data_IF_542242432388
#
_entry.id   IF_542242432388
#
_cell.length_a   1.000
_cell.length_b   1.000
_cell.length_c   1.000
_cell.angle_alpha   90.00
_cell.angle_beta   90.00
_cell.angle_gamma   90.00
#
_symmetry.space_group_name_H-M   'P 1'
#
loop_
_entity.id
_entity.type
_entity.pdbx_description
1 polymer ?
#
# COMPACT_ATOMS: atom_id res chain seq x y z
N UNK A 1 14.09 -3.99 13.42
CA UNK A 1 14.53 -3.12 14.55
C UNK A 1 15.83 -1.58 13.28
N UNK A 2 15.66 -1.89 12.29
CA UNK A 2 16.75 -0.88 11.45
C UNK A 2 16.00 0.46 11.05
N UNK A 3 14.44 -0.03 10.83
CA UNK A 3 13.20 1.12 10.67
C UNK A 3 13.16 2.65 11.96
N UNK A 4 12.80 1.45 12.97
CA UNK A 4 12.57 2.88 14.20
C UNK A 4 13.40 4.14 14.35
N UNK A 5 14.89 3.77 14.40
CA UNK A 5 15.70 4.54 14.20
C UNK A 5 16.15 5.54 12.80
N UNK A 6 15.50 5.12 11.61
CA UNK A 6 15.55 5.82 10.55
C UNK A 6 14.45 7.36 10.72
N UNK A 7 13.44 6.77 11.28
CA UNK A 7 12.55 7.93 11.47
C UNK A 7 11.87 8.36 12.83
N UNK A 8 12.12 7.98 13.62
CA UNK A 8 12.15 8.76 15.52
C UNK A 8 13.23 9.39 15.86
N UNK A 9 13.69 10.75 15.55
CA UNK A 9 15.42 11.17 16.31
C UNK A 9 15.29 10.79 17.91
N UNK A 10 14.07 10.82 18.60
CA UNK A 10 14.36 10.54 20.02
C UNK A 10 14.90 8.94 20.18
N UNK A 11 14.52 8.11 19.21
CA UNK A 11 14.85 6.70 19.49
C UNK A 11 16.60 6.58 19.25
N UNK A 12 17.16 7.02 18.02
CA UNK A 12 18.32 7.24 18.01
C UNK A 12 18.71 7.84 18.85
N UNK A 13 18.09 9.06 19.68
CA UNK A 13 19.22 9.65 21.10
C UNK A 13 19.24 8.81 21.97
N UNK A 14 18.07 8.31 22.35
CA UNK A 14 18.23 6.83 23.46
C UNK A 14 19.27 5.60 23.47
N UNK A 15 19.09 5.33 22.13
CA UNK A 15 20.32 4.43 21.47
C UNK A 15 22.18 5.13 21.91
N UNK A 16 22.32 6.12 21.72
CA UNK A 16 23.13 6.94 22.02
C UNK A 16 23.71 7.11 23.38
N UNK A 17 22.33 8.00 24.24
CA UNK A 17 22.48 8.21 25.55
C UNK A 17 22.02 7.75 26.79
N UNK A 18 21.35 6.68 26.39
CA UNK A 18 20.20 5.73 27.47
C UNK A 18 21.00 4.70 27.65
N UNK A 19 21.47 3.83 28.74
CA UNK A 19 21.69 2.32 29.34
C UNK A 19 20.60 1.43 30.09
N UNK A 20 20.83 0.20 30.11
CA UNK A 20 19.84 -0.39 30.73
C UNK A 20 18.65 -0.85 30.72
N UNK A 21 17.94 -0.80 31.53
CA UNK A 21 16.04 -0.25 31.51
C UNK A 21 15.79 0.45 30.78
N UNK A 22 16.58 1.45 30.67
CA UNK A 22 16.28 3.03 30.09
C UNK A 22 16.02 3.08 28.77
N UNK A 23 17.23 2.77 28.18
CA UNK A 23 17.08 2.11 26.97
C UNK A 23 16.01 1.32 26.29
N UNK A 24 16.28 0.24 27.03
CA UNK A 24 14.70 -0.81 26.42
C UNK A 24 13.17 0.23 26.63
N UNK A 25 13.10 1.11 27.72
CA UNK A 25 11.93 1.38 27.63
C UNK A 25 11.59 2.31 26.33
N UNK A 26 12.58 3.32 25.97
CA UNK A 26 12.69 4.19 25.08
C UNK A 26 12.65 3.55 23.79
N UNK A 27 13.59 2.47 23.08
CA UNK A 27 13.47 1.36 21.90
C UNK A 27 11.54 0.60 22.14
N UNK A 28 11.44 0.64 23.02
CA UNK A 28 9.82 -0.30 23.07
C UNK A 28 8.98 0.78 22.70
N UNK A 29 9.07 2.05 23.62
CA UNK A 29 8.19 3.09 23.14
C UNK A 29 8.44 3.27 21.89
N UNK A 30 9.79 3.60 21.21
CA UNK A 30 9.55 3.94 19.43
C UNK A 30 9.12 2.70 18.88
N UNK A 31 9.29 1.70 19.33
CA UNK A 31 8.54 0.50 18.45
C UNK A 31 7.14 0.65 18.45
N UNK A 32 6.87 0.99 19.85
CA UNK A 32 5.00 1.22 19.82
C UNK A 32 4.66 2.57 19.52
N UNK A 33 5.20 3.40 19.29
CA UNK A 33 4.63 4.58 18.42
C UNK A 33 5.15 3.73 16.82
N UNK A 34 5.75 3.56 16.32
CA UNK A 34 6.19 2.81 15.02
C UNK A 34 4.63 1.95 14.84
N UNK A 35 4.41 0.88 16.02
CA UNK A 35 3.12 0.19 15.49
C UNK A 35 1.90 0.74 15.50
N UNK A 36 2.25 2.09 16.12
CA UNK A 36 0.81 3.22 16.64
C UNK A 36 0.41 3.86 15.11
N UNK A 37 1.78 4.16 14.67
CA UNK A 37 1.60 5.01 13.15
C UNK A 37 1.28 3.77 12.15
N UNK A 38 1.81 2.71 12.34
CA UNK A 38 1.13 1.38 11.38
C UNK A 38 -0.17 1.10 11.28
N UNK A 39 -0.83 1.22 13.18
CA UNK A 39 -1.93 0.96 13.49
C UNK A 39 -3.39 1.88 12.59
N UNK A 40 -2.82 3.14 12.82
CA UNK A 40 -3.64 4.17 11.90
C UNK A 40 -4.19 3.72 10.32
N UNK A 41 -5.77 3.33 10.16
CA UNK A 41 -6.04 2.91 8.78
C UNK A 41 -5.71 4.32 8.15
N UNK A 42 -5.44 5.78 8.29
CA UNK A 42 -5.60 6.60 7.19
C UNK A 42 -4.43 6.77 6.77
N UNK A 43 -3.29 6.55 7.66
CA UNK A 43 -2.00 6.43 7.12
C UNK A 43 -2.02 5.28 6.48
N UNK A 44 -2.35 4.54 6.37
CA UNK A 44 -2.31 3.32 5.61
C UNK A 44 -2.86 3.36 4.34
N UNK A 45 -4.08 3.99 4.77
CA UNK A 45 -5.09 4.29 3.58
C UNK A 45 -3.72 5.55 2.47
N UNK A 46 -3.62 5.58 2.91
CA UNK A 46 -2.75 7.35 2.33
C UNK A 46 -1.62 6.65 1.17
N UNK A 47 -0.94 5.80 2.23
CA UNK A 47 0.61 5.14 1.61
C UNK A 47 -0.21 3.95 0.28
N UNK A 48 -1.41 3.46 0.70
CA UNK A 48 -1.95 2.62 -0.24
C UNK A 48 -2.25 3.05 -1.61
N UNK A 49 -2.85 4.56 -1.48
CA UNK A 49 -3.46 5.03 -2.75
C UNK A 49 -2.43 5.77 -3.39
N UNK A 50 -1.40 6.26 -2.72
CA UNK A 50 -0.16 6.36 -2.95
C UNK A 50 0.68 5.28 -4.12
N UNK A 51 1.21 4.31 -3.26
CA UNK A 51 1.43 3.07 -3.82
C UNK A 51 0.69 2.29 -5.00
N UNK A 52 -0.76 2.70 -5.21
CA UNK A 52 -1.40 1.84 -6.30
C UNK A 52 -1.31 2.98 -7.27
N UNK A 53 -1.39 4.18 -6.93
CA UNK A 53 -0.89 5.25 -8.48
C UNK A 53 0.35 5.28 -9.12
N UNK A 54 1.33 4.95 -8.14
CA UNK A 54 2.62 4.54 -8.60
C UNK A 54 2.32 2.98 -9.41
N UNK A 55 2.00 2.03 -9.01
CA UNK A 55 2.04 1.25 -9.54
C UNK A 55 1.39 1.46 -11.00
N UNK A 56 0.10 2.35 -11.13
CA UNK A 56 -0.66 2.18 -12.18
C UNK A 56 0.34 2.93 -13.05
N UNK A 57 0.73 4.20 -12.81
CA UNK A 57 1.84 4.97 -13.57
C UNK A 57 2.45 3.99 -14.16
N UNK A 58 3.40 2.96 -13.58
CA UNK A 58 4.52 2.34 -13.84
C UNK A 58 3.64 1.37 -14.94
N UNK A 59 2.50 0.65 -15.14
CA UNK A 59 2.01 0.23 -15.82
C UNK A 59 1.27 0.79 -17.39
N UNK A 60 0.89 2.13 -17.23
CA UNK A 60 0.87 2.63 -18.11
C UNK A 60 2.08 2.85 -18.96
N UNK A 61 2.99 3.37 -17.82
CA UNK A 61 4.52 3.50 -19.06
C UNK A 61 5.12 2.21 -19.55
N UNK A 62 4.95 1.01 -18.92
CA UNK A 62 5.16 0.12 -19.59
C UNK A 62 4.25 -1.04 -20.90
N UNK A 63 4.13 0.51 -21.91
CA UNK A 63 3.29 0.08 -23.04
C UNK A 63 4.04 -0.90 -24.10
N UNK A 64 3.44 -1.74 -24.87
CA UNK A 64 4.45 -2.64 -25.70
C UNK A 64 4.06 -4.35 -25.17
N UNK A 65 4.69 -5.03 -26.34
CA UNK A 65 4.54 -6.99 -26.18
C UNK A 65 6.18 -7.03 -25.45
N UNK A 66 7.19 -5.95 -25.74
CA UNK A 66 8.88 -6.29 -24.94
C UNK A 66 8.73 -6.04 -23.51
N UNK A 67 7.15 -5.04 -22.91
CA UNK A 67 7.22 -4.93 -21.63
C UNK A 67 6.58 -6.04 -20.64
N UNK A 68 5.98 -7.08 -21.69
CA UNK A 68 5.57 -7.72 -20.67
C UNK A 68 5.42 -8.56 -19.40
N UNK A 69 6.91 -9.03 -19.23
CA UNK A 69 7.38 -9.63 -18.26
C UNK A 69 6.92 -8.92 -16.96
N UNK A 70 7.21 -7.20 -16.91
CA UNK A 70 7.95 -6.46 -15.91
C UNK A 70 6.06 -5.96 -16.10
N UNK A 71 5.51 -5.75 -17.13
CA UNK A 71 4.21 -5.70 -16.84
C UNK A 71 3.11 -6.73 -15.46
N UNK A 72 3.39 -7.81 -15.71
CA UNK A 72 3.36 -9.00 -15.17
C UNK A 72 3.97 -8.17 -13.65
N UNK A 73 5.09 -8.27 -13.58
CA UNK A 73 5.56 -8.21 -12.39
C UNK A 73 4.60 -6.82 -11.15
N UNK A 74 4.07 -5.71 -12.02
CA UNK A 74 3.24 -5.37 -11.94
C UNK A 74 1.83 -5.62 -11.01
N UNK A 75 1.55 -6.15 -12.12
CA UNK A 75 0.37 -6.38 -11.86
C UNK A 75 0.14 -7.63 -10.69
N UNK A 76 0.93 -8.43 -10.80
CA UNK A 76 0.91 -9.27 -9.12
C UNK A 76 1.34 -8.55 -8.32
N UNK A 77 2.15 -7.52 -8.12
CA UNK A 77 1.86 -6.44 -6.98
C UNK A 77 0.60 -5.62 -6.89
N UNK A 78 0.27 -5.61 -7.56
CA UNK A 78 -1.19 -4.69 -7.15
C UNK A 78 -2.23 -5.85 -7.06
N UNK A 79 -2.70 -7.14 -7.40
CA UNK A 79 -2.80 -8.22 -7.20
C UNK A 79 -2.86 -8.60 -5.08
N UNK A 80 -1.91 -8.14 -5.01
CA UNK A 80 -1.23 -8.70 -3.76
C UNK A 80 -1.63 -7.64 -3.08
N UNK A 81 -1.66 -6.87 -3.36
CA UNK A 81 -2.20 -4.96 -2.84
C UNK A 81 -3.69 -5.30 -2.46
N UNK A 82 -4.33 -5.59 -3.18
CA UNK A 82 -5.93 -6.01 -3.64
C UNK A 82 -6.08 -7.35 -1.99
N UNK A 83 -4.90 -7.98 -2.34
CA UNK A 83 -5.43 -9.37 -1.05
C UNK A 83 -5.38 -8.99 0.00
N UNK A 84 -4.63 -7.78 0.55
CA UNK A 84 -4.02 -7.31 1.57
C UNK A 84 -4.95 -6.64 2.22
N UNK A 85 -5.94 -6.19 1.39
CA UNK A 85 -7.37 -5.64 1.81
C UNK A 85 -8.52 -6.08 2.71
N UNK A 86 -8.43 -7.39 1.62
CA UNK A 86 -9.41 -8.78 2.69
C UNK A 86 -8.63 -9.34 3.56
N UNK A 87 -7.61 -9.24 4.04
CA UNK A 87 -7.16 -9.42 5.45
C UNK A 87 -6.91 -8.27 6.21
N UNK A 88 -7.20 -6.63 5.86
CA UNK A 88 -7.73 -5.58 6.87
C UNK A 88 -8.76 -4.92 6.66
N UNK A 89 -9.99 -5.26 7.11
CA UNK A 89 -11.29 -4.58 7.34
C UNK A 89 -11.43 -2.79 7.54
N UNK A 90 -10.62 -3.01 8.32
CA UNK A 90 -10.45 -1.37 9.02
C UNK A 90 -9.58 -0.13 7.69
N UNK A 91 -8.50 -0.89 7.09
CA UNK A 91 -7.86 -0.29 5.66
C UNK A 91 -8.94 -0.16 4.63
N UNK A 92 -9.93 -1.39 4.34
CA UNK A 92 -10.78 -0.90 3.01
C UNK A 92 -11.74 -0.48 3.59
N UNK A 93 -11.82 -0.09 4.76
CA UNK A 93 -13.81 0.90 5.28
C UNK A 93 -12.97 1.93 4.99
N UNK A 94 -11.70 2.14 5.29
CA UNK A 94 -11.06 3.80 5.02
C UNK A 94 -10.86 4.17 4.01
N UNK A 95 -10.20 3.21 3.31
CA UNK A 95 -10.51 3.30 1.23
C UNK A 95 -11.42 3.27 0.47
N UNK A 96 -12.27 2.55 0.93
CA UNK A 96 -13.55 2.75 0.56
C UNK A 96 -14.69 4.10 0.60
N UNK A 97 -14.07 4.73 2.01
CA UNK A 97 -14.58 6.30 1.71
C UNK A 97 -13.81 7.30 0.68
N UNK A 98 -12.46 6.96 0.95
CA UNK A 98 -11.54 7.56 -0.10
C UNK A 98 -12.05 7.06 -1.21
N UNK A 99 -12.43 6.21 -1.95
CA UNK A 99 -12.55 5.63 -3.41
C UNK A 99 -12.53 6.62 -4.26
N UNK A 100 -12.98 8.03 -4.32
CA UNK A 100 -12.96 8.96 -5.36
C UNK A 100 -11.40 9.16 -5.33
N UNK A 101 -10.79 9.92 -4.31
CA UNK A 101 -9.00 9.52 -4.97
C UNK A 101 -8.01 9.03 -5.65
N UNK A 102 -9.00 7.83 -6.13
CA UNK A 102 -8.50 6.72 -6.71
C UNK A 102 -8.85 6.45 -7.82
N UNK A 103 -9.94 7.58 -7.96
CA UNK A 103 -10.69 7.61 -9.60
C UNK A 103 -11.85 6.75 -9.51
N UNK A 104 -11.93 6.00 -8.44
CA UNK A 104 -12.79 5.33 -8.20
C UNK A 104 -14.53 5.59 -7.70
N UNK A 105 -14.82 6.28 -8.44
CA UNK A 105 -16.55 6.63 -8.73
C UNK A 105 -17.94 6.08 -8.12
N UNK A 106 -17.75 4.73 -8.44
CA UNK A 106 -19.10 4.10 -7.86
C UNK A 106 -18.46 2.65 -7.10
N UNK A 107 -18.80 2.51 -6.00
CA UNK A 107 -18.01 1.02 -5.04
C UNK A 107 -20.10 0.56 -4.65
N UNK A 108 -20.52 -0.79 -5.81
CA UNK A 108 -21.58 -1.24 -5.18
C UNK A 108 -21.91 -1.65 -3.97
N UNK A 109 -23.17 -1.72 -3.27
CA UNK A 109 -22.99 -1.73 -1.63
C UNK A 109 -22.37 -3.11 -1.14
N UNK A 110 -22.59 -4.16 -2.24
CA UNK A 110 -22.27 -5.28 -2.02
C UNK A 110 -20.94 -5.56 -2.10
N UNK A 111 -20.05 -4.89 -2.77
CA UNK A 111 -18.92 -4.90 -3.52
C UNK A 111 -17.97 -4.54 -2.70
N UNK A 112 -16.49 -5.31 -2.34
CA UNK A 112 -15.57 -4.81 -1.62
C UNK A 112 -14.75 -4.00 -2.50
N UNK A 113 -14.05 -3.09 -1.87
CA UNK A 113 -12.29 -2.62 -2.68
C UNK A 113 -11.58 -3.38 -3.38
N UNK A 114 -11.36 -4.59 -2.12
CA UNK A 114 -10.65 -5.82 -2.79
C UNK A 114 -10.65 -5.85 -4.37
N UNK A 115 -12.34 -6.78 -4.55
CA UNK A 115 -12.66 -6.95 -5.91
C UNK A 115 -13.05 -5.88 -6.85
N UNK A 116 -13.04 -4.40 -6.44
CA UNK A 116 -12.88 -3.60 -7.32
C UNK A 116 -11.83 -3.05 -7.97
N UNK A 117 -10.78 -3.36 -6.88
CA UNK A 117 -9.25 -3.10 -7.71
C UNK A 117 -8.43 -4.13 -8.27
N UNK A 118 -9.11 -5.49 -7.99
CA UNK A 118 -8.76 -6.72 -8.85
C UNK A 118 -9.36 -6.62 -10.54
N UNK A 119 -10.65 -6.57 -10.08
CA UNK A 119 -11.31 -5.80 -11.48
C UNK A 119 -10.65 -4.65 -12.10
N UNK A 120 -9.88 -3.82 -11.64
CA UNK A 120 -9.09 -2.88 -12.14
C UNK A 120 -8.41 -3.40 -12.86
N UNK A 121 -7.29 -4.16 -12.65
CA UNK A 121 -6.08 -4.97 -12.79
C UNK A 121 -6.40 -6.34 -14.10
N UNK A 122 -7.35 -6.59 -13.79
CA UNK A 122 -7.93 -7.71 -14.73
C UNK A 122 -8.55 -7.05 -15.77
N UNK A 123 -9.14 -6.23 -16.31
CA UNK A 123 -9.84 -5.40 -17.24
C UNK A 123 -8.40 -5.13 -17.79
N UNK A 124 -7.47 -4.57 -17.91
CA UNK A 124 -6.63 -3.77 -18.31
C UNK A 124 -5.83 -4.94 -19.02
N UNK A 125 -6.16 -6.33 -18.67
CA UNK A 125 -5.31 -7.13 -19.42
C UNK A 125 -5.94 -7.03 -20.83
N UNK A 126 -7.30 -7.24 -20.87
CA UNK A 126 -8.08 -7.50 -21.97
C UNK A 126 -7.72 -5.34 -23.18
N UNK A 127 -7.35 -4.62 -22.56
CA UNK A 127 -7.29 -3.72 -23.63
C UNK A 127 -6.07 -3.89 -24.11
N UNK A 128 -4.83 -4.61 -23.53
CA UNK A 128 -3.42 -4.37 -24.30
C UNK A 128 -3.63 -5.64 -24.87
N UNK A 129 -4.55 -6.74 -25.18
CA UNK A 129 -4.39 -7.66 -25.91
C UNK A 129 -4.57 -7.40 -27.32
N UNK A 130 -5.71 -6.18 -27.51
CA UNK A 130 -6.70 -5.80 -28.21
C UNK A 130 -5.89 -5.08 -29.43
N UNK A 131 -4.85 -4.66 -29.22
CA UNK A 131 -4.18 -3.60 -30.61
C UNK A 131 -3.35 -4.47 -31.65
N UNK A 132 -3.67 -5.38 -31.85
CA UNK A 132 -3.18 -6.08 -33.19
C UNK A 132 -3.99 -5.31 -34.18
N UNK A 133 -4.03 -5.06 -35.35
CA UNK A 133 -4.65 -4.15 -36.26
C UNK A 133 -3.46 -3.72 -37.19
#
# INVERSE_FOLDING_TARGET
>A
MRSAMQYDPKTAEAMTQLSGRERVGQLVAGMDRERALQADPNVRADRFIERWNELRSERQQLRGWQNDETRGKVEVQMRDMSQSLERDPQLESTLRNRAQEMGITHIGREQTMARVMERQVSQSRSQSLGLER
#
